data_IF_717377761881
#
_entry.id   IF_717377761881
#
_cell.length_a   1.000
_cell.length_b   1.000
_cell.length_c   1.000
_cell.angle_alpha   90.00
_cell.angle_beta   90.00
_cell.angle_gamma   90.00
#
_symmetry.space_group_name_H-M   'P 1'
#
loop_
_entity.id
_entity.type
_entity.pdbx_description
1 polymer ?
#
# COMPACT_ATOMS: atom_id res chain seq x y z
N UNK A 1 -14.87 4.17 22.12
CA UNK A 1 -15.17 2.73 21.31
C UNK A 1 -13.84 3.12 20.36
N UNK A 2 -13.58 4.26 20.01
CA UNK A 2 -12.57 4.51 19.16
C UNK A 2 -11.00 4.08 19.98
N UNK A 3 -10.83 4.17 21.41
CA UNK A 3 -9.60 3.67 22.03
C UNK A 3 -9.26 2.43 22.50
N UNK A 4 -10.51 1.69 21.82
CA UNK A 4 -10.29 -0.31 22.08
C UNK A 4 -9.81 -0.55 20.57
N UNK A 5 -9.86 0.27 19.74
CA UNK A 5 -9.00 -0.46 18.39
C UNK A 5 -8.01 -0.47 18.28
N UNK A 6 -7.91 1.18 18.58
CA UNK A 6 -6.04 1.40 18.97
C UNK A 6 -4.97 1.23 19.20
N UNK A 7 -5.51 0.31 20.64
CA UNK A 7 -5.05 -0.52 21.12
C UNK A 7 -4.35 -2.11 21.02
N UNK A 8 -5.91 -2.67 20.40
CA UNK A 8 -5.36 -3.75 19.78
C UNK A 8 -4.94 -4.15 18.27
N UNK A 9 -5.06 -2.72 17.98
CA UNK A 9 -4.16 -2.77 16.44
C UNK A 9 -2.39 -2.76 16.56
N UNK A 10 -2.21 -1.20 17.56
CA UNK A 10 -0.79 -1.73 18.68
C UNK A 10 -0.48 -3.09 18.64
N UNK A 11 -1.29 -3.45 19.63
CA UNK A 11 -1.13 -4.78 20.39
C UNK A 11 -0.74 -5.50 19.28
N UNK A 12 -1.28 -6.12 18.18
CA UNK A 12 -1.54 -7.10 17.28
C UNK A 12 -0.08 -7.09 16.37
N UNK A 13 0.27 -5.02 15.89
CA UNK A 13 1.62 -4.89 15.09
C UNK A 13 2.92 -5.21 16.14
N UNK A 14 2.61 -5.06 17.17
CA UNK A 14 4.12 -5.57 18.06
C UNK A 14 4.60 -7.29 18.25
N UNK A 15 2.43 -8.00 18.19
CA UNK A 15 3.14 -9.23 18.08
C UNK A 15 3.41 -9.51 16.59
N UNK A 16 3.24 -9.31 15.75
CA UNK A 16 3.42 -9.49 14.42
C UNK A 16 5.31 -9.20 14.20
N UNK A 17 5.81 -8.39 14.97
CA UNK A 17 7.14 -7.97 14.53
C UNK A 17 7.73 -8.44 15.54
N UNK A 18 7.53 -8.95 16.75
CA UNK A 18 8.20 -10.30 17.49
C UNK A 18 8.03 -11.31 17.00
N UNK A 19 7.48 -12.27 16.04
CA UNK A 19 7.38 -13.36 15.23
C UNK A 19 8.58 -12.98 14.37
N UNK A 20 8.48 -11.89 13.41
CA UNK A 20 9.62 -11.83 12.55
C UNK A 20 11.04 -11.92 12.98
N UNK A 21 11.20 -10.97 14.24
CA UNK A 21 12.88 -10.73 15.09
C UNK A 21 12.62 -12.63 15.31
N UNK A 22 11.58 -13.09 15.84
CA UNK A 22 12.59 -14.28 16.31
C UNK A 22 12.89 -15.81 14.87
N UNK A 23 12.04 -15.01 14.00
CA UNK A 23 12.82 -16.19 12.62
C UNK A 23 13.94 -15.63 12.37
N UNK A 24 13.68 -14.46 12.31
CA UNK A 24 15.53 -13.37 11.85
C UNK A 24 16.72 -14.04 12.68
N UNK A 25 16.19 -14.32 14.51
CA UNK A 25 16.96 -15.28 15.07
C UNK A 25 17.29 -16.28 14.66
N UNK A 26 16.33 -17.08 14.11
CA UNK A 26 16.46 -18.63 13.66
C UNK A 26 17.19 -18.81 12.84
N UNK A 27 17.19 -17.86 11.48
CA UNK A 27 18.18 -18.18 10.42
C UNK A 27 19.43 -17.74 10.33
N UNK A 28 19.85 -16.37 11.21
CA UNK A 28 20.99 -16.04 11.42
C UNK A 28 21.74 -17.39 12.70
N UNK A 29 21.26 -17.78 13.35
CA UNK A 29 21.75 -19.01 14.44
C UNK A 29 21.75 -20.14 13.29
N UNK A 30 20.94 -20.50 12.38
CA UNK A 30 21.55 -21.81 11.37
C UNK A 30 22.58 -21.34 10.42
N UNK A 31 22.69 -20.32 9.97
CA UNK A 31 24.39 -19.63 8.85
C UNK A 31 24.85 -19.86 9.93
N UNK A 32 24.96 -19.25 11.09
CA UNK A 32 26.30 -19.13 11.73
C UNK A 32 26.38 -20.20 12.07
N UNK A 33 25.90 -21.21 12.65
CA UNK A 33 26.17 -22.74 12.90
C UNK A 33 26.85 -23.33 11.22
N UNK A 34 26.41 -23.17 10.72
CA UNK A 34 26.81 -23.91 9.32
C UNK A 34 28.21 -23.52 9.34
N UNK A 35 28.31 -22.08 8.76
CA UNK A 35 30.11 -21.14 8.66
C UNK A 35 30.78 -22.18 10.17
N UNK A 36 30.39 -22.05 11.60
CA UNK A 36 31.35 -22.57 12.56
C UNK A 36 31.70 -24.26 12.39
N UNK A 37 31.12 -24.81 11.64
CA UNK A 37 30.97 -26.07 11.48
C UNK A 37 31.89 -26.57 9.88
N UNK A 38 32.14 -25.34 9.22
CA UNK A 38 32.52 -25.60 7.75
C UNK A 38 32.05 -26.24 7.06
N UNK A 39 30.89 -26.37 7.30
CA UNK A 39 30.18 -27.03 5.67
C UNK A 39 30.10 -26.78 4.34
N UNK A 40 30.88 -27.26 3.50
CA UNK A 40 31.23 -26.69 2.67
C UNK A 40 30.01 -26.86 1.18
N UNK A 41 29.39 -27.75 1.57
CA UNK A 41 28.08 -28.03 1.41
C UNK A 41 26.73 -26.85 1.38
N UNK A 42 27.38 -25.70 2.42
CA UNK A 42 26.50 -24.55 2.54
C UNK A 42 26.72 -23.70 1.60
N UNK A 43 27.41 -23.42 1.14
CA UNK A 43 28.13 -22.20 0.35
C UNK A 43 27.50 -21.99 -0.97
N UNK A 44 26.33 -21.39 -0.56
CA UNK A 44 25.98 -20.56 -1.80
C UNK A 44 25.95 -19.04 -2.14
N UNK A 45 25.65 -18.11 -3.22
CA UNK A 45 26.00 -16.95 -3.73
C UNK A 45 24.73 -16.12 -2.61
N UNK A 46 23.92 -16.69 -2.32
CA UNK A 46 22.49 -16.23 -1.49
C UNK A 46 23.12 -16.08 0.19
N UNK A 47 24.06 -16.39 0.61
CA UNK A 47 24.35 -16.58 2.21
C UNK A 47 24.88 -15.09 2.47
N UNK A 48 25.70 -14.64 2.15
CA UNK A 48 25.75 -13.51 2.31
C UNK A 48 24.93 -12.41 2.66
N UNK A 49 24.70 -12.27 1.64
CA UNK A 49 22.91 -11.27 1.57
C UNK A 49 22.10 -11.81 2.23
N UNK A 50 21.63 -12.92 2.92
CA UNK A 50 20.68 -13.23 3.65
C UNK A 50 21.07 -13.05 4.97
N UNK A 51 22.76 -13.35 5.48
CA UNK A 51 23.30 -12.89 6.74
C UNK A 51 22.97 -11.41 6.96
N UNK A 52 23.94 -10.78 5.79
CA UNK A 52 23.22 -9.07 6.13
C UNK A 52 22.37 -8.34 6.07
N UNK A 53 21.28 -8.42 5.30
CA UNK A 53 20.34 -8.55 5.51
C UNK A 53 19.66 -8.74 6.71
N UNK A 54 19.66 -9.97 7.07
CA UNK A 54 19.51 -10.28 8.66
C UNK A 54 19.83 -9.17 9.74
N UNK A 55 21.09 -9.17 9.56
CA UNK A 55 21.82 -8.45 10.68
C UNK A 55 21.06 -6.40 10.41
N UNK A 56 20.59 -6.31 9.30
CA UNK A 56 19.88 -4.91 9.23
C UNK A 56 18.78 -4.95 9.61
N UNK A 57 18.22 -6.09 9.38
CA UNK A 57 16.67 -6.39 9.78
C UNK A 57 16.63 -6.50 11.04
N UNK A 58 17.80 -7.36 11.75
CA UNK A 58 17.60 -7.31 13.51
C UNK A 58 17.19 -5.50 13.81
N UNK A 59 18.23 -4.50 13.65
CA UNK A 59 18.48 -3.45 13.99
C UNK A 59 17.74 -2.26 13.72
N UNK A 60 17.00 -2.48 12.54
CA UNK A 60 15.70 -1.82 12.16
C UNK A 60 14.32 -2.63 12.98
N UNK A 61 14.20 -3.40 13.56
CA UNK A 61 13.28 -3.64 14.49
C UNK A 61 13.77 -3.21 15.97
N UNK A 62 14.46 -3.79 16.36
CA UNK A 62 14.85 -2.69 17.39
C UNK A 62 14.80 -1.12 17.42
N UNK A 63 15.26 -0.43 16.57
CA UNK A 63 15.30 0.79 16.62
C UNK A 63 13.35 0.95 16.87
N UNK A 64 12.69 0.37 15.80
CA UNK A 64 11.25 0.46 15.15
C UNK A 64 10.66 -0.10 16.57
N UNK A 65 11.09 -0.59 17.01
CA UNK A 65 10.10 -0.87 18.44
C UNK A 65 10.12 -0.22 19.34
N UNK A 66 11.46 0.69 19.64
CA UNK A 66 11.62 1.69 21.23
C UNK A 66 11.24 2.98 20.63
N UNK A 67 11.11 3.71 18.98
CA UNK A 67 10.59 4.41 18.74
C UNK A 67 9.41 4.39 17.40
N UNK A 68 8.15 4.82 18.14
CA UNK A 68 7.44 4.56 17.36
C UNK A 68 6.92 5.76 16.45
N UNK A 69 6.57 5.14 14.95
CA UNK A 69 6.54 5.87 13.98
C UNK A 69 5.66 7.81 14.34
N UNK A 70 4.56 7.35 14.90
CA UNK A 70 3.88 8.64 15.37
C UNK A 70 4.54 9.34 16.11
N UNK A 71 5.76 9.11 16.98
CA UNK A 71 6.08 10.14 17.86
C UNK A 71 7.47 10.98 16.95
N UNK A 72 7.93 10.11 16.00
CA UNK A 72 8.57 11.17 15.03
C UNK A 72 7.94 12.09 14.00
N UNK A 73 7.21 11.71 13.57
CA UNK A 73 5.72 12.89 12.92
C UNK A 73 5.85 13.73 13.62
N UNK A 74 5.70 14.24 15.09
CA UNK A 74 5.58 14.88 15.77
C UNK A 74 6.42 15.83 16.18
N UNK A 75 7.57 15.40 16.49
CA UNK A 75 8.62 15.46 16.65
C UNK A 75 9.45 16.49 15.57
N UNK A 76 9.49 15.65 14.41
CA UNK A 76 11.22 15.86 13.56
C UNK A 76 10.42 16.68 12.32
N UNK A 77 9.20 16.78 12.09
CA UNK A 77 8.80 17.35 10.77
C UNK A 77 8.70 17.23 9.54
N UNK A 78 7.71 17.63 8.31
CA UNK A 78 7.05 16.23 7.38
C UNK A 78 8.27 16.29 6.44
N UNK A 79 9.45 16.49 6.35
CA UNK A 79 10.49 16.23 5.67
C UNK A 79 11.30 14.77 6.27
N UNK A 80 11.69 14.99 7.23
CA UNK A 80 12.27 13.74 8.33
C UNK A 80 11.07 12.76 7.95
N UNK A 81 9.89 12.97 8.23
CA UNK A 81 8.76 11.69 8.08
C UNK A 81 8.85 10.64 6.88
N UNK A 82 8.97 12.15 5.33
CA UNK A 82 8.67 11.30 3.96
C UNK A 82 9.91 10.54 4.25
N UNK A 83 11.25 11.24 4.54
CA UNK A 83 12.69 9.93 4.03
C UNK A 83 12.46 8.79 5.01
N UNK A 84 12.19 8.87 6.37
CA UNK A 84 11.60 7.78 6.70
C UNK A 84 10.91 6.57 6.15
N UNK A 85 9.80 7.17 5.47
CA UNK A 85 8.51 6.40 4.99
C UNK A 85 9.25 5.58 3.68
N UNK A 86 10.30 6.48 2.85
CA UNK A 86 11.14 6.13 2.00
C UNK A 86 11.99 5.36 2.22
N UNK A 87 12.64 5.19 2.91
CA UNK A 87 13.88 4.30 3.58
C UNK A 87 13.04 2.74 4.05
N UNK A 88 12.11 3.13 4.79
CA UNK A 88 11.34 1.96 5.34
C UNK A 88 10.67 1.18 3.77
N UNK A 89 10.14 1.99 2.91
CA UNK A 89 9.56 0.98 1.53
C UNK A 89 10.71 0.63 1.08
N UNK A 90 11.82 1.19 1.01
CA UNK A 90 13.05 0.10 0.29
C UNK A 90 13.46 -0.86 0.86
N UNK A 91 13.15 -1.02 2.74
CA UNK A 91 13.52 -2.09 3.30
C UNK A 91 12.84 -3.14 3.17
N UNK A 92 11.25 -2.61 2.93
CA UNK A 92 10.12 -3.58 2.56
C UNK A 92 10.59 -4.47 1.27
N UNK A 93 10.71 -3.68 0.52
CA UNK A 93 11.12 -4.47 -0.91
C UNK A 93 12.21 -5.06 -0.70
N UNK A 94 13.25 -4.48 -0.17
CA UNK A 94 14.37 -5.80 -0.24
C UNK A 94 14.18 -7.06 1.00
N UNK A 95 13.10 -7.07 2.02
CA UNK A 95 12.93 -7.65 2.68
C UNK A 95 11.90 -8.86 1.55
N UNK A 96 11.52 -8.30 0.80
CA UNK A 96 11.03 -9.79 -0.44
C UNK A 96 12.05 -10.55 -1.12
N UNK A 97 12.89 -9.28 -1.34
CA UNK A 97 13.92 -10.55 -2.54
C UNK A 97 14.68 -11.47 -1.29
N UNK A 98 14.98 -11.12 0.13
CA UNK A 98 15.50 -11.51 1.23
C UNK A 98 14.44 -12.77 1.47
N UNK A 99 12.85 -12.81 1.50
CA UNK A 99 12.14 -14.06 2.12
C UNK A 99 12.25 -15.12 0.10
N UNK A 100 12.54 -14.42 -0.80
CA UNK A 100 13.07 -15.34 -1.78
C UNK A 100 14.38 -16.11 -1.71
N UNK A 101 15.52 -15.23 -1.48
CA UNK A 101 16.91 -15.90 -0.98
C UNK A 101 16.52 -16.92 -0.31
N UNK A 102 16.59 -16.52 1.13
CA UNK A 102 16.23 -17.41 2.36
C UNK A 102 15.17 -19.08 1.70
N UNK A 103 14.23 -18.70 1.03
CA UNK A 103 13.73 -19.86 0.74
C UNK A 103 14.36 -20.94 -1.01
N UNK A 104 15.46 -20.32 -1.41
CA UNK A 104 15.77 -20.72 -2.36
C UNK A 104 17.16 -21.32 -1.80
N UNK A 105 17.74 -20.46 -0.92
CA UNK A 105 19.33 -21.48 -0.07
C UNK A 105 18.37 -22.31 0.72
N UNK A 106 17.12 -22.65 1.80
CA UNK A 106 17.29 -23.68 2.39
C UNK A 106 16.33 -25.05 0.93
N UNK A 107 16.29 -24.69 -0.26
CA UNK A 107 15.95 -25.00 -0.86
C UNK A 107 16.69 -26.34 -1.59
N UNK A 108 18.13 -25.19 -2.00
CA UNK A 108 19.36 -25.43 -2.40
C UNK A 108 20.15 -26.91 -1.03
N UNK A 109 19.86 -26.36 -0.01
CA UNK A 109 20.26 -27.55 1.31
C UNK A 109 19.76 -28.28 1.72
N UNK A 110 18.14 -28.59 1.02
CA UNK A 110 17.53 -29.52 0.88
C UNK A 110 17.40 -30.52 -0.13
N UNK A 111 17.82 -30.33 -1.24
CA UNK A 111 18.26 -31.11 -2.52
C UNK A 111 19.51 -31.86 -2.51
N UNK A 112 20.07 -30.92 -1.72
CA UNK A 112 21.87 -31.59 -1.55
C UNK A 112 22.19 -32.51 -0.96
N UNK A 113 20.78 -32.58 0.29
CA UNK A 113 21.10 -33.67 1.01
C UNK A 113 21.74 -33.57 2.03
N UNK A 114 22.51 -32.73 2.13
CA UNK A 114 23.69 -31.98 3.35
C UNK A 114 22.79 -32.71 4.42
N UNK A 115 24.17 -33.44 5.36
CA UNK A 115 23.96 -33.99 6.20
C UNK A 115 23.99 -33.18 7.14
N UNK A 116 25.04 -32.48 7.07
CA UNK A 116 25.68 -30.87 8.39
C UNK A 116 24.44 -29.91 8.61
N UNK A 117 23.23 -30.12 7.00
CA UNK A 117 22.69 -29.28 7.22
C UNK A 117 21.24 -29.42 8.04
N UNK A 118 21.51 -30.66 8.45
CA UNK A 118 20.14 -32.04 8.93
C UNK A 118 20.27 -31.44 10.32
N UNK A 119 19.22 -30.37 10.28
CA UNK A 119 18.02 -29.71 11.74
C UNK A 119 17.31 -29.59 11.34
N UNK A 120 16.14 -29.74 12.66
CA UNK A 120 14.62 -29.23 12.87
C UNK A 120 14.58 -27.54 12.64
N UNK A 121 15.86 -26.66 12.38
CA UNK A 121 16.22 -25.78 12.27
C UNK A 121 15.42 -25.54 10.97
N UNK A 122 16.29 -26.78 9.74
CA UNK A 122 15.63 -26.50 8.42
C UNK A 122 14.32 -26.53 7.85
N UNK A 123 13.33 -27.20 8.55
CA UNK A 123 12.48 -27.24 8.32
C UNK A 123 11.16 -26.15 8.93
N UNK A 124 11.97 -25.84 10.33
CA UNK A 124 11.36 -23.98 10.71
C UNK A 124 11.29 -23.51 9.61
N UNK A 125 13.02 -23.14 9.18
CA UNK A 125 13.04 -21.70 8.14
C UNK A 125 12.08 -21.95 6.96
N UNK A 126 11.88 -23.02 6.33
CA UNK A 126 11.12 -23.40 5.34
C UNK A 126 9.53 -23.25 5.61
N UNK A 127 9.02 -23.76 6.70
CA UNK A 127 7.80 -23.15 7.08
C UNK A 127 7.92 -22.03 7.24
N UNK A 128 8.54 -21.28 8.08
CA UNK A 128 8.53 -20.24 8.63
C UNK A 128 8.49 -18.40 7.58
N UNK A 129 9.61 -19.25 6.49
CA UNK A 129 9.55 -18.38 5.31
C UNK A 129 7.69 -18.32 4.40
N UNK A 130 7.41 -19.49 4.62
CA UNK A 130 6.27 -19.25 4.16
C UNK A 130 5.10 -18.98 4.74
N UNK A 131 5.48 -18.64 6.37
CA UNK A 131 4.08 -18.00 7.18
C UNK A 131 4.99 -16.20 7.27
N UNK A 132 6.23 -16.07 7.08
CA UNK A 132 7.22 -14.91 7.14
C UNK A 132 6.04 -13.94 5.77
N UNK A 133 5.89 -14.53 4.63
CA UNK A 133 5.45 -14.27 3.31
C UNK A 133 4.17 -14.05 3.51
N UNK A 134 3.00 -14.92 3.93
CA UNK A 134 1.79 -14.60 4.51
C UNK A 134 1.64 -13.40 5.64
N UNK A 135 2.45 -13.34 6.59
CA UNK A 135 2.33 -12.25 7.40
C UNK A 135 3.02 -10.73 6.88
N UNK A 136 3.77 -10.91 6.12
CA UNK A 136 3.93 -9.92 5.46
C UNK A 136 3.17 -9.07 3.87
N UNK A 137 2.64 -10.30 3.68
CA UNK A 137 1.55 -10.13 2.92
C UNK A 137 0.32 -8.87 3.41
N UNK A 138 -0.30 -9.45 4.73
CA UNK A 138 -1.51 -8.76 5.39
C UNK A 138 -0.57 -7.64 6.09
N UNK A 139 0.79 -7.12 6.23
CA UNK A 139 0.80 -5.98 6.87
C UNK A 139 1.83 -5.29 6.04
N UNK A 140 1.67 -5.22 4.68
CA UNK A 140 1.26 -4.50 3.55
C UNK A 140 0.10 -4.51 3.34
N UNK A 141 -0.80 -4.75 3.26
CA UNK A 141 -2.35 -4.94 3.20
C UNK A 141 -2.36 -3.63 4.42
N UNK A 142 -2.14 -3.54 5.48
CA UNK A 142 -2.69 -3.02 6.76
C UNK A 142 -1.85 -1.47 6.62
N UNK A 143 -0.33 -2.03 6.20
CA UNK A 143 0.30 -0.36 6.35
C UNK A 143 -0.35 0.79 4.82
N UNK A 144 -0.44 0.28 3.49
CA UNK A 144 -0.63 0.66 2.83
C UNK A 144 -2.06 0.88 1.75
N UNK A 145 -2.65 -0.18 1.60
CA UNK A 145 -3.44 -0.98 1.27
C UNK A 145 -4.98 0.02 1.98
N UNK A 146 -4.83 -0.60 3.20
CA UNK A 146 -5.68 -0.02 4.26
C UNK A 146 -5.55 1.88 4.05
N UNK A 147 -4.94 2.33 4.69
CA UNK A 147 -5.24 3.95 4.51
C UNK A 147 -5.25 4.91 3.38
N UNK A 148 -4.77 4.01 1.84
CA UNK A 148 -4.86 4.31 0.36
C UNK A 148 -6.35 4.35 0.51
N UNK A 149 -6.81 3.08 0.95
CA UNK A 149 -8.92 2.90 1.06
C UNK A 149 -8.96 4.13 2.05
N UNK A 150 -9.12 3.92 2.91
CA UNK A 150 -9.44 5.00 3.55
C UNK A 150 -9.31 6.45 3.52
N UNK A 151 -8.28 7.08 2.87
CA UNK A 151 -8.00 8.65 1.92
C UNK A 151 -8.86 8.25 0.79
N UNK A 152 -9.06 7.84 0.24
CA UNK A 152 -10.12 7.55 -1.28
C UNK A 152 -11.49 7.70 -0.88
N UNK A 153 -11.77 6.76 0.46
CA UNK A 153 -12.72 6.94 0.27
C UNK A 153 -13.42 8.43 1.60
N UNK A 154 -12.70 8.85 2.27
CA UNK A 154 -12.95 10.32 2.75
C UNK A 154 -12.86 11.45 1.49
N UNK A 155 -12.18 11.02 0.63
CA UNK A 155 -12.12 12.03 -0.32
C UNK A 155 -13.63 11.87 -1.16
N UNK A 156 -14.10 11.00 -1.65
CA UNK A 156 -15.29 10.35 -1.60
C UNK A 156 -16.36 10.98 -1.23
N UNK A 157 -16.66 10.72 0.66
CA UNK A 157 -17.25 11.15 0.97
C UNK A 157 -17.66 12.65 1.40
N UNK A 158 -16.47 13.13 1.70
CA UNK A 158 -16.58 14.83 1.05
C UNK A 158 -17.27 15.21 0.04
N UNK A 159 -16.61 14.53 -1.07
CA UNK A 159 -17.29 15.34 -2.40
C UNK A 159 -18.71 15.31 -2.22
N UNK A 160 -19.68 13.94 -2.01
CA UNK A 160 -20.95 13.23 -1.59
C UNK A 160 -21.67 14.48 -0.52
N UNK A 161 -20.63 15.32 0.11
CA UNK A 161 -21.25 16.28 1.45
C UNK A 161 -20.91 17.47 0.14
N UNK A 162 -20.03 17.74 -0.40
CA UNK A 162 -20.12 18.97 -1.14
C UNK A 162 -21.09 18.91 -2.22
N UNK A 163 -21.69 18.01 -2.83
CA UNK A 163 -22.49 18.30 -3.50
C UNK A 163 -24.05 18.40 -3.29
N UNK A 164 -24.20 17.61 -1.75
CA UNK A 164 -25.18 17.63 -1.32
C UNK A 164 -25.44 19.00 -0.92
N UNK A 165 -24.86 20.10 -0.19
CA UNK A 165 -24.78 21.00 0.05
C UNK A 165 -25.25 22.47 -1.12
N UNK A 166 -24.37 22.07 -2.13
CA UNK A 166 -24.52 22.80 -3.36
C UNK A 166 -26.21 22.64 -3.95
N UNK A 167 -26.24 21.39 -3.82
CA UNK A 167 -28.12 21.12 -3.97
C UNK A 167 -28.58 21.68 -3.24
N UNK A 168 -28.32 21.69 -1.99
CA UNK A 168 -29.44 22.65 -1.02
C UNK A 168 -29.71 23.81 -0.98
N UNK A 169 -28.19 24.45 -1.39
CA UNK A 169 -28.49 26.09 -1.73
C UNK A 169 -29.00 26.08 -2.90
N UNK A 170 -29.03 25.14 -3.90
CA UNK A 170 -29.48 25.46 -5.55
C UNK A 170 -30.76 25.43 -5.29
N UNK A 171 -31.42 24.33 -4.02
CA UNK A 171 -33.08 24.40 -4.19
C UNK A 171 -33.60 25.76 -3.05
N UNK A 172 -32.54 26.07 -2.23
CA UNK A 172 -33.33 26.97 -1.67
C UNK A 172 -33.24 28.20 -2.21
N UNK A 173 -32.12 28.46 -3.44
CA UNK A 173 -32.23 30.08 -4.24
C UNK A 173 -31.73 29.70 -5.72
N UNK A 174 -33.02 28.95 -6.31
CA UNK A 174 -32.90 29.17 -8.01
C UNK A 174 -32.45 30.35 -8.52
N UNK A 175 -32.74 31.02 -7.98
CA UNK A 175 -32.78 32.01 -8.78
C UNK A 175 -30.81 32.33 -8.81
N UNK A 176 -30.36 32.77 -8.15
CA UNK A 176 -28.86 32.72 -7.57
C UNK A 176 -27.86 31.52 -8.92
N UNK A 177 -28.54 30.52 -8.98
CA UNK A 177 -28.50 29.34 -10.06
C UNK A 177 -28.29 29.88 -11.54
N UNK A 178 -29.72 30.66 -12.09
CA UNK A 178 -29.81 30.96 -13.16
C UNK A 178 -28.93 32.16 -13.48
N UNK A 179 -28.62 32.73 -12.50
CA UNK A 179 -27.51 34.14 -12.68
C UNK A 179 -26.10 33.77 -12.78
N UNK A 180 -25.88 32.63 -12.47
CA UNK A 180 -24.21 32.10 -12.56
C UNK A 180 -24.66 30.96 -13.64
N UNK A 181 -25.44 30.86 -14.45
CA UNK A 181 -25.63 30.23 -15.64
C UNK A 181 -24.32 30.81 -17.39
N UNK A 182 -23.42 30.57 -17.29
CA UNK A 182 -22.70 31.21 -18.25
C UNK A 182 -23.76 31.78 -19.89
N UNK A 183 -23.82 32.98 -19.83
CA UNK A 183 -24.27 33.61 -20.99
C UNK A 183 -24.32 32.86 -22.72
N UNK A 184 -23.19 31.93 -22.44
CA UNK A 184 -22.88 30.95 -23.50
C UNK A 184 -24.15 30.32 -23.66
N UNK A 185 -24.79 29.60 -22.89
CA UNK A 185 -25.69 28.35 -22.78
C UNK A 185 -26.82 29.42 -23.49
N UNK A 186 -27.12 30.57 -22.55
CA UNK A 186 -28.74 30.93 -23.13
C UNK A 186 -28.48 31.70 -24.96
N UNK A 187 -27.25 31.82 -24.71
CA UNK A 187 -26.96 32.51 -26.72
C UNK A 187 -27.40 30.94 -27.70
N UNK A 188 -26.27 29.83 -26.87
CA UNK A 188 -26.72 28.58 -27.90
C UNK A 188 -28.55 27.87 -27.83
N UNK A 189 -29.13 28.27 -26.68
CA UNK A 189 -30.84 27.73 -26.73
C UNK A 189 -31.76 28.74 -27.61
N UNK A 190 -31.43 30.01 -27.85
CA UNK A 190 -31.90 31.02 -28.87
C UNK A 190 -31.40 30.99 -30.49
N UNK A 191 -29.78 30.35 -30.54
CA UNK A 191 -29.56 29.88 -32.12
C UNK A 191 -30.07 28.60 -32.30
N UNK A 192 -30.11 27.66 -31.43
CA UNK A 192 -31.20 26.51 -31.72
C UNK A 192 -32.67 26.87 -32.23
N UNK A 193 -33.40 27.67 -31.58
CA UNK A 193 -34.52 27.98 -31.79
C UNK A 193 -34.23 29.04 -32.92
N UNK A 194 -33.71 29.85 -33.14
CA UNK A 194 -33.39 30.62 -34.75
C UNK A 194 -33.32 29.34 -35.86
N UNK A 195 -32.13 28.26 -35.91
CA UNK A 195 -32.25 27.31 -36.63
C UNK A 195 -33.43 26.49 -36.65
N UNK A 196 -33.82 25.82 -35.61
CA UNK A 196 -35.53 25.15 -35.85
C UNK A 196 -36.32 26.37 -36.62
N UNK A 197 -36.29 27.44 -36.48
CA UNK A 197 -37.55 28.08 -37.28
C UNK A 197 -36.84 28.70 -39.03
N UNK A 198 -35.99 28.15 -38.81
CA UNK A 198 -35.57 28.52 -40.18
C UNK A 198 -35.48 27.64 -41.10
N UNK A 199 -35.54 26.12 -40.49
CA UNK A 199 -35.21 24.88 -41.09
C UNK A 199 -37.10 24.95 -41.46
N UNK A 200 -37.83 24.69 -40.53
CA UNK A 200 -39.63 24.91 -40.31
C UNK A 200 -40.09 26.22 -41.45
N UNK A 201 -39.21 26.72 -41.67
CA UNK A 201 -39.43 27.83 -42.80
C UNK A 201 -38.78 27.09 -44.10
N UNK A 202 -37.57 26.54 -44.26
CA UNK A 202 -37.65 25.92 -45.37
C UNK A 202 -38.44 24.66 -45.81
N UNK A 203 -38.62 24.30 -44.94
CA UNK A 203 -39.08 22.88 -45.35
C UNK A 203 -40.85 23.43 -46.14
N UNK A 204 -41.66 24.67 -45.16
CA UNK A 204 -42.90 24.95 -45.81
C UNK A 204 -42.82 25.57 -47.29
N UNK A 205 -41.54 26.32 -47.18
CA UNK A 205 -41.60 26.41 -48.82
C UNK A 205 -41.15 25.61 -50.25
N UNK A 206 -40.20 24.42 -49.25
CA UNK A 206 -39.93 23.46 -50.28
C UNK A 206 -41.11 22.73 -50.64
N UNK A 207 -42.35 22.72 -49.59
CA UNK A 207 -43.49 21.80 -49.77
C UNK A 207 -44.58 22.39 -50.56
N UNK A 208 -44.44 24.10 -50.84
CA UNK A 208 -45.24 24.85 -51.78
C UNK A 208 -44.41 25.06 -52.89
N UNK A 209 -43.43 24.07 -53.52
CA UNK A 209 -42.56 24.81 -54.90
C UNK A 209 -42.91 23.15 -55.64
N UNK A 210 -43.21 22.37 -55.02
CA UNK A 210 -44.08 21.10 -55.73
C UNK A 210 -45.41 21.21 -55.47
N UNK A 211 -45.79 22.26 -57.03
CA UNK A 211 -47.16 21.72 -57.30
C UNK A 211 -46.88 21.98 -58.69
#
# INVERSE_FOLDING_TARGET
MKDTDTTLSFYSSVFIQLIFVILLLIIWSYIYKLENIGCACSEHSNKEFIKTFTMVALVYFFITAFIPMKTIAKSMGIGVVQLLAFGTFIFFLAFVVYIYYAFDYVRYLMNEKCKCSEDLRRDIIAIGTMISLFLFMVLLFTIIIIPILISTLTNLIVKIQDFESEVEEVIKNPVKSLSNTPGRLFKSTRDIGSFVKSTATKLTKVKKGKK
#
